data_IF_906632232053
#
_entry.id   IF_906632232053
#
_cell.length_a   1.000
_cell.length_b   1.000
_cell.length_c   1.000
_cell.angle_alpha   90.00
_cell.angle_beta   90.00
_cell.angle_gamma   90.00
#
_symmetry.space_group_name_H-M   'P 1'
#
loop_
_entity.id
_entity.type
_entity.pdbx_description
1 polymer ?
#
# COMPACT_ATOMS: atom_id res chain seq x y z
N UNK A 1 -7.92 15.04 -5.14
CA UNK A 1 -9.17 15.72 -4.36
C UNK A 1 -9.70 14.73 -4.27
N UNK A 2 -10.56 15.64 -3.36
CA UNK A 2 -12.02 14.41 -2.31
C UNK A 2 -13.24 15.38 -2.54
N UNK A 3 -13.97 14.18 -3.09
CA UNK A 3 -15.68 14.62 -3.38
C UNK A 3 -16.52 13.42 -2.26
N UNK A 4 -16.90 14.32 -1.23
CA UNK A 4 -18.17 13.36 -0.32
C UNK A 4 -19.21 13.99 -0.49
N UNK A 5 -20.52 13.30 -0.41
CA UNK A 5 -21.62 13.28 0.34
C UNK A 5 -22.00 12.40 1.07
N UNK A 6 -23.59 12.22 1.28
CA UNK A 6 -23.50 11.38 3.15
C UNK A 6 -23.50 10.07 2.94
N UNK A 7 -23.36 9.66 2.27
CA UNK A 7 -23.25 8.29 1.60
C UNK A 7 -22.18 7.86 1.06
N UNK A 8 -21.67 8.67 -0.54
CA UNK A 8 -20.44 8.62 -0.94
C UNK A 8 -19.02 9.35 -0.48
N UNK A 9 -17.71 8.79 -0.80
CA UNK A 9 -16.65 9.15 -0.57
C UNK A 9 -15.75 8.80 -1.53
N UNK A 10 -14.89 9.58 -2.62
CA UNK A 10 -14.49 9.43 -3.28
C UNK A 10 -13.16 9.89 -3.25
N UNK A 11 -12.25 10.08 -3.19
CA UNK A 11 -10.78 10.55 -2.58
C UNK A 11 -9.92 10.14 -4.31
N UNK A 12 -9.17 11.01 -4.68
CA UNK A 12 -8.28 10.86 -5.91
C UNK A 12 -6.96 11.68 -5.85
N UNK A 13 -5.67 11.19 -5.49
CA UNK A 13 -4.76 11.56 -5.32
C UNK A 13 -3.48 11.63 -6.67
N UNK A 14 -3.17 12.61 -7.42
CA UNK A 14 -2.02 12.37 -8.71
C UNK A 14 -0.96 13.20 -8.28
N UNK A 15 0.13 12.45 -8.68
CA UNK A 15 1.84 12.89 -8.85
C UNK A 15 2.37 12.70 -10.36
N UNK A 16 3.57 13.37 -9.87
CA UNK A 16 3.97 13.46 -11.29
C UNK A 16 5.52 14.01 -11.30
N UNK A 17 6.30 13.59 -11.07
CA UNK A 17 7.65 13.66 -10.85
C UNK A 17 8.96 13.97 -12.55
N UNK A 18 9.28 14.42 -12.85
CA UNK A 18 10.25 14.21 -13.93
C UNK A 18 11.71 15.04 -13.57
N UNK A 19 13.19 13.72 -13.55
CA UNK A 19 14.34 14.39 -13.56
C UNK A 19 14.74 14.66 -14.70
N UNK A 20 15.86 15.10 -14.92
CA UNK A 20 16.28 15.42 -16.07
C UNK A 20 18.08 15.72 -15.21
N UNK A 21 18.80 14.90 -16.05
CA UNK A 21 20.48 14.85 -15.13
C UNK A 21 20.79 14.60 -16.67
N UNK A 22 22.37 15.15 -16.33
CA UNK A 22 23.41 14.86 -17.48
C UNK A 22 23.17 13.33 -18.51
N UNK A 23 23.44 12.00 -17.07
CA UNK A 23 23.54 11.15 -17.60
C UNK A 23 21.80 10.40 -17.63
N UNK A 24 20.65 10.70 -17.42
CA UNK A 24 19.52 9.50 -17.65
C UNK A 24 18.72 10.82 -17.76
N UNK A 25 17.43 10.93 -18.21
CA UNK A 25 16.31 10.89 -17.96
C UNK A 25 15.43 10.25 -17.16
N UNK A 26 14.60 10.59 -16.14
CA UNK A 26 13.64 9.39 -15.26
C UNK A 26 11.98 10.60 -15.21
N UNK A 27 11.20 9.90 -15.86
CA UNK A 27 9.98 9.67 -15.34
C UNK A 27 8.86 9.74 -14.15
N UNK A 28 8.04 9.74 -13.09
CA UNK A 28 7.46 8.75 -12.93
C UNK A 28 6.41 9.93 -12.36
N UNK A 29 5.44 8.84 -12.73
CA UNK A 29 3.50 9.35 -12.41
C UNK A 29 3.12 8.42 -11.28
N UNK A 30 2.50 8.56 -10.73
CA UNK A 30 1.31 7.93 -9.68
C UNK A 30 -0.34 8.27 -9.85
N UNK A 31 -0.62 8.01 -9.92
CA UNK A 31 -2.60 7.65 -9.93
C UNK A 31 -3.32 7.00 -8.58
N UNK A 32 -3.75 7.36 -7.06
CA UNK A 32 -4.03 6.50 -6.31
C UNK A 32 -5.34 6.90 -6.45
N UNK A 33 -6.74 6.39 -6.61
CA UNK A 33 -8.24 6.90 -6.73
C UNK A 33 -9.19 5.54 -5.54
N UNK A 34 -9.58 6.31 -4.84
CA UNK A 34 -10.54 5.18 -3.46
C UNK A 34 -11.66 5.93 -3.77
N UNK A 35 -12.87 4.57 -3.83
CA UNK A 35 -14.21 5.17 -3.78
C UNK A 35 -15.02 4.42 -2.71
N UNK A 36 -15.65 4.91 -1.83
CA UNK A 36 -16.35 3.88 -1.28
C UNK A 36 -17.72 4.36 -0.84
N UNK A 37 -18.73 3.65 -0.49
CA UNK A 37 -20.34 3.42 -0.28
C UNK A 37 -20.73 3.21 1.37
N UNK A 38 -21.31 4.71 2.03
CA UNK A 38 -21.64 3.97 3.12
C UNK A 38 -22.97 3.31 3.54
N UNK A 39 -23.12 2.44 4.05
CA UNK A 39 -24.75 1.50 4.50
C UNK A 39 -24.69 1.71 5.72
N UNK A 40 -24.83 2.97 7.09
CA UNK A 40 -25.08 3.07 8.14
C UNK A 40 -23.63 3.34 8.63
N UNK A 41 -23.56 1.94 9.31
CA UNK A 41 -22.16 1.82 10.03
C UNK A 41 -21.30 0.70 9.39
N UNK A 42 -21.46 0.20 7.95
CA UNK A 42 -20.82 -0.76 7.49
C UNK A 42 -20.44 0.61 5.79
N UNK A 43 -19.32 0.28 5.39
CA UNK A 43 -19.01 0.89 4.18
C UNK A 43 -17.96 -0.25 3.04
N UNK A 44 -18.20 -0.36 2.08
CA UNK A 44 -17.98 -1.53 0.69
C UNK A 44 -17.42 0.01 -0.12
N UNK A 45 -16.10 -0.48 -0.69
CA UNK A 45 -15.21 0.49 -1.16
C UNK A 45 -14.12 -0.27 -2.46
N UNK A 46 -14.03 0.43 -3.28
CA UNK A 46 -12.76 0.21 -4.25
C UNK A 46 -11.18 0.73 -4.81
N UNK A 47 -10.32 0.30 -4.37
CA UNK A 47 -9.20 1.57 -4.99
C UNK A 47 -9.04 1.19 -6.32
N UNK A 48 -8.45 1.89 -7.11
CA UNK A 48 -7.45 1.40 -8.43
C UNK A 48 -6.40 2.59 -8.54
N UNK A 49 -5.42 1.64 -8.14
CA UNK A 49 -3.93 2.72 -8.46
C UNK A 49 -2.99 2.15 -9.57
N UNK A 50 -2.49 3.68 -9.91
CA UNK A 50 -1.34 3.56 -11.07
C UNK A 50 -0.50 3.93 -11.14
N UNK A 51 0.47 3.36 -11.11
CA UNK A 51 2.14 3.89 -11.11
C UNK A 51 3.00 3.33 -12.32
N UNK A 52 3.59 4.78 -12.87
CA UNK A 52 4.26 4.25 -14.27
C UNK A 52 5.54 5.11 -13.45
N UNK A 53 6.85 4.43 -13.95
CA UNK A 53 7.97 4.46 -13.32
C UNK A 53 8.79 4.43 -15.11
N UNK A 54 9.97 4.89 -15.51
CA UNK A 54 10.88 5.27 -16.47
C UNK A 54 11.81 5.59 -16.48
N UNK A 55 13.03 5.20 -16.87
CA UNK A 55 14.32 6.04 -16.94
C UNK A 55 14.75 5.68 -18.38
N UNK A 56 15.22 6.70 -19.05
CA UNK A 56 16.10 6.91 -20.04
C UNK A 56 17.76 7.06 -20.18
N UNK A 57 18.49 6.31 -20.07
CA UNK A 57 19.87 6.59 -19.72
C UNK A 57 20.23 7.44 -21.24
N UNK A 58 21.33 8.29 -21.33
CA UNK A 58 21.64 9.37 -22.41
C UNK A 58 22.98 9.02 -22.87
N UNK A 59 24.00 8.10 -21.93
CA UNK A 59 25.09 7.66 -22.02
C UNK A 59 25.27 6.66 -23.16
N UNK A 60 24.24 5.79 -24.01
CA UNK A 60 24.19 4.62 -24.77
C UNK A 60 24.01 5.12 -25.62
N UNK A 61 24.19 4.85 -27.24
CA UNK A 61 23.69 4.73 -28.20
C UNK A 61 22.47 3.32 -28.45
N UNK A 62 22.81 2.78 -27.66
CA UNK A 62 21.28 1.79 -27.18
C UNK A 62 20.11 2.29 -26.45
N UNK A 63 19.25 2.33 -26.95
CA UNK A 63 18.17 2.90 -26.13
C UNK A 63 17.85 1.71 -24.80
N UNK A 64 18.42 1.54 -24.16
CA UNK A 64 17.95 0.79 -23.00
C UNK A 64 17.37 1.87 -21.84
N UNK A 65 16.27 1.94 -22.58
CA UNK A 65 14.92 2.53 -21.58
C UNK A 65 14.12 1.48 -20.78
N UNK A 66 14.27 1.48 -19.24
CA UNK A 66 13.84 0.94 -18.57
C UNK A 66 12.43 1.09 -18.02
N UNK A 67 11.30 0.76 -18.30
CA UNK A 67 9.91 1.71 -17.89
C UNK A 67 8.97 0.47 -17.16
N UNK A 68 8.54 0.54 -16.19
CA UNK A 68 7.84 -0.31 -15.47
C UNK A 68 6.64 0.47 -14.98
N UNK A 69 5.51 -0.66 -15.29
CA UNK A 69 3.81 -0.23 -15.14
C UNK A 69 3.32 -0.85 -14.03
N UNK A 70 2.55 -0.28 -13.03
CA UNK A 70 2.32 -0.96 -11.65
C UNK A 70 0.98 -0.81 -11.94
N UNK A 71 -0.11 -1.89 -12.04
CA UNK A 71 -2.02 -1.71 -11.80
C UNK A 71 -2.03 -2.31 -10.22
N UNK A 72 -2.78 -1.46 -9.84
CA UNK A 72 -3.19 -2.30 -8.02
C UNK A 72 -4.61 -2.32 -8.47
N UNK A 73 -5.48 -3.06 -8.08
CA UNK A 73 -6.71 -2.47 -8.00
C UNK A 73 -7.45 -3.35 -6.67
N UNK A 74 -8.50 -3.19 -6.11
CA UNK A 74 -9.07 -4.43 -4.90
C UNK A 74 -10.51 -3.47 -4.87
N UNK A 75 -11.31 -4.14 -3.79
CA UNK A 75 -12.05 -4.31 -2.98
C UNK A 75 -12.02 -4.07 -1.28
N UNK A 76 -12.92 -3.09 -0.81
CA UNK A 76 -13.12 -3.37 0.81
C UNK A 76 -14.06 -3.36 0.77
N UNK A 77 -14.56 -4.03 2.45
CA UNK A 77 -15.29 -3.72 3.38
C UNK A 77 -15.24 -3.54 4.58
N UNK A 78 -15.85 -2.74 5.32
CA UNK A 78 -15.65 -2.38 6.61
C UNK A 78 -16.93 -1.75 7.21
N UNK A 79 -16.61 -1.80 8.92
CA UNK A 79 -17.66 -1.64 9.91
C UNK A 79 -17.15 -1.02 10.76
N UNK A 80 -18.03 0.13 11.11
CA UNK A 80 -17.78 1.24 12.36
C UNK A 80 -17.65 2.23 12.14
N UNK A 81 -17.08 3.47 12.54
CA UNK A 81 -16.36 4.85 12.63
C UNK A 81 -15.32 5.03 11.78
N UNK A 82 -15.25 5.09 10.57
CA UNK A 82 -13.76 5.54 10.25
C UNK A 82 -12.67 6.46 11.17
N UNK A 83 -13.60 7.19 11.96
CA UNK A 83 -12.91 8.19 12.96
C UNK A 83 -12.71 8.12 13.92
N UNK A 84 -12.93 6.65 14.08
CA UNK A 84 -12.74 6.45 16.05
C UNK A 84 -12.34 4.67 15.32
N UNK A 85 -13.31 3.77 15.66
CA UNK A 85 -13.21 2.58 15.92
C UNK A 85 -13.51 1.81 15.14
N UNK A 86 -13.02 1.11 13.93
CA UNK A 86 -13.67 0.58 13.02
C UNK A 86 -12.61 -0.95 12.44
N UNK A 87 -13.08 -1.77 11.56
CA UNK A 87 -12.59 -2.90 10.83
C UNK A 87 -12.55 -2.78 9.51
N UNK A 88 -11.78 -2.84 8.68
CA UNK A 88 -12.18 -2.82 7.60
C UNK A 88 -11.42 -3.80 7.10
N UNK A 89 -11.73 -5.06 6.20
CA UNK A 89 -11.12 -6.03 5.24
C UNK A 89 -11.16 -5.85 3.85
N UNK A 90 -9.88 -6.11 3.30
CA UNK A 90 -9.89 -5.78 1.72
C UNK A 90 -9.32 -7.00 1.35
N UNK A 91 -9.19 -6.81 -0.04
CA UNK A 91 -8.68 -7.59 -1.22
C UNK A 91 -8.00 -6.67 -2.38
N UNK A 92 -6.49 -6.96 -2.86
CA UNK A 92 -5.67 -6.25 -3.59
C UNK A 92 -4.88 -6.95 -4.78
N UNK A 93 -5.47 -6.67 -6.06
CA UNK A 93 -4.76 -7.32 -7.05
C UNK A 93 -3.44 -6.43 -7.66
N UNK A 94 -2.08 -6.73 -8.08
CA UNK A 94 -1.27 -5.71 -8.04
C UNK A 94 -0.66 -6.50 -9.28
N UNK A 95 -0.58 -5.77 -10.53
CA UNK A 95 -0.01 -6.26 -11.84
C UNK A 95 1.56 -5.56 -11.77
N UNK A 96 2.73 -6.40 -12.16
CA UNK A 96 3.73 -5.39 -12.47
C UNK A 96 4.18 -5.48 -14.06
N UNK A 97 4.08 -4.67 -14.93
CA UNK A 97 4.52 -4.98 -16.31
C UNK A 97 5.96 -4.05 -16.56
N UNK A 98 6.71 -5.07 -17.24
CA UNK A 98 7.99 -4.35 -17.94
C UNK A 98 8.10 -3.92 -18.97
N UNK A 99 7.92 -2.79 -20.19
CA UNK A 99 7.93 -2.43 -21.17
C UNK A 99 9.11 -2.06 -21.59
N UNK A 100 9.39 -3.11 -22.52
CA UNK A 100 10.66 -2.90 -23.16
C UNK A 100 10.49 -2.95 -24.50
N UNK A 101 11.03 -2.47 -25.59
CA UNK A 101 11.15 -2.20 -27.19
C UNK A 101 9.66 -2.18 -27.51
N UNK A 102 8.54 -1.36 -26.55
CA UNK A 102 7.06 -1.33 -26.93
C UNK A 102 6.80 -2.80 -27.15
N UNK A 103 7.12 -3.16 -26.36
CA UNK A 103 6.28 -4.68 -25.71
C UNK A 103 6.55 -4.24 -24.53
N UNK A 104 4.84 -4.94 -23.99
CA UNK A 104 4.29 -5.18 -22.49
C UNK A 104 4.52 -6.43 -22.08
N UNK A 105 5.48 -6.54 -21.36
CA UNK A 105 5.56 -8.24 -20.97
C UNK A 105 5.44 -7.89 -19.07
N UNK A 106 4.55 -8.63 -18.59
CA UNK A 106 4.07 -8.98 -17.30
C UNK A 106 5.31 -9.74 -17.14
N UNK A 107 5.70 -9.00 -15.84
CA UNK A 107 7.00 -9.86 -14.54
C UNK A 107 6.62 -10.45 -13.79
N UNK A 108 5.40 -10.34 -12.88
CA UNK A 108 5.12 -10.93 -11.97
C UNK A 108 3.18 -10.36 -11.53
N UNK A 109 2.40 -11.03 -10.89
CA UNK A 109 1.68 -9.98 -10.17
C UNK A 109 1.31 -10.77 -8.17
N UNK A 110 0.55 -9.73 -7.82
CA UNK A 110 0.50 -10.19 -6.50
C UNK A 110 -0.86 -10.36 -6.23
N UNK A 111 -1.67 -10.81 -5.03
CA UNK A 111 -3.03 -11.36 -4.71
C UNK A 111 -2.42 -10.68 -2.89
N UNK A 112 -3.30 -9.53 -2.26
CA UNK A 112 -3.41 -9.25 -1.07
C UNK A 112 -4.66 -9.26 -0.43
N UNK A 113 -4.52 -9.72 0.71
CA UNK A 113 -5.71 -10.03 1.53
C UNK A 113 -5.49 -9.35 3.21
N UNK A 114 -5.88 -8.29 3.34
CA UNK A 114 -5.28 -7.20 4.36
C UNK A 114 -6.70 -7.29 5.64
N UNK A 115 -6.54 -7.19 6.89
CA UNK A 115 -7.32 -6.83 7.87
C UNK A 115 -6.55 -5.12 8.14
N UNK A 116 -7.59 -4.35 8.03
CA UNK A 116 -7.00 -2.83 8.86
C UNK A 116 -7.81 -2.71 9.68
N UNK A 117 -7.54 -2.50 11.33
CA UNK A 117 -8.18 -1.98 12.72
C UNK A 117 -7.96 -1.22 13.08
N UNK A 118 -8.54 -0.07 13.83
CA UNK A 118 -8.80 0.75 14.82
C UNK A 118 -9.29 0.45 15.79
N UNK A 119 -8.76 -0.19 17.17
CA UNK A 119 -10.03 -0.99 17.69
C UNK A 119 -9.94 0.19 19.43
N UNK A 120 -8.95 1.16 19.32
CA UNK A 120 -9.09 2.12 20.70
C UNK A 120 -8.39 2.94 19.91
N UNK A 121 -9.36 4.29 19.91
CA UNK A 121 -8.98 5.36 19.79
C UNK A 121 -9.93 6.27 20.66
N UNK A 122 -9.35 7.12 21.49
CA UNK A 122 -9.73 7.65 22.58
C UNK A 122 -8.59 9.34 22.75
N UNK A 123 -8.61 10.17 23.20
CA UNK A 123 -7.55 11.48 23.81
C UNK A 123 -6.39 10.93 24.32
N UNK A 124 -6.62 9.89 25.54
CA UNK A 124 -5.08 9.24 25.85
C UNK A 124 -4.68 7.99 25.18
N UNK A 125 -5.39 7.13 25.03
CA UNK A 125 -5.19 5.96 24.44
C UNK A 125 -5.46 5.77 22.86
N UNK A 126 -4.45 4.92 21.99
CA UNK A 126 -4.99 4.80 20.85
C UNK A 126 -4.30 3.00 20.75
N UNK A 127 -4.92 2.35 19.78
CA UNK A 127 -4.87 0.72 19.55
C UNK A 127 -5.22 0.71 18.05
N UNK A 128 -3.86 -0.12 17.21
CA UNK A 128 -4.12 0.15 15.78
C UNK A 128 -3.59 -1.45 15.40
N UNK A 129 -4.34 -2.28 14.44
CA UNK A 129 -3.96 -3.67 13.75
C UNK A 129 -3.81 -3.67 12.51
N UNK A 130 -2.92 -4.03 11.46
CA UNK A 130 -2.71 -4.24 10.30
C UNK A 130 -1.90 -5.43 10.32
N UNK A 131 -2.77 -6.39 9.36
CA UNK A 131 -2.32 -7.32 8.47
C UNK A 131 -2.35 -7.62 7.51
N UNK A 132 -1.23 -7.97 6.62
CA UNK A 132 -1.49 -8.36 5.08
C UNK A 132 -0.69 -9.32 4.75
N UNK A 133 -1.52 -10.39 4.23
CA UNK A 133 -0.87 -11.83 3.82
C UNK A 133 -1.07 -11.55 2.20
N UNK A 134 0.32 -11.38 1.86
CA UNK A 134 0.73 -11.17 0.05
C UNK A 134 1.05 -12.24 -0.44
N UNK A 135 0.43 -12.91 -1.70
CA UNK A 135 1.27 -14.06 -2.15
C UNK A 135 1.65 -13.11 -4.00
N UNK A 136 3.23 -13.21 -3.85
CA UNK A 136 3.78 -12.66 -5.42
C UNK A 136 3.80 -14.37 -6.28
N UNK A 137 3.62 -13.70 -7.25
CA UNK A 137 3.52 -15.25 -8.49
C UNK A 137 4.29 -14.38 -9.78
N UNK A 138 5.54 -15.00 -10.32
CA UNK A 138 6.06 -14.60 -11.48
C UNK A 138 5.87 -15.27 -12.44
N UNK A 139 5.44 -14.84 -13.60
CA UNK A 139 4.81 -15.10 -14.66
C UNK A 139 6.20 -16.13 -15.03
N UNK A 140 7.54 -16.15 -14.88
CA UNK A 140 8.32 -17.32 -14.94
C UNK A 140 8.21 -18.54 -14.42
N UNK A 141 7.88 -19.54 -14.67
CA UNK A 141 8.11 -20.79 -14.42
C UNK A 141 8.36 -21.57 -13.30
N UNK A 142 10.54 -20.77 -13.53
CA UNK A 142 11.60 -21.01 -13.22
C UNK A 142 11.42 -20.47 -11.55
N UNK A 143 10.53 -19.06 -11.46
CA UNK A 143 10.79 -18.90 -9.77
C UNK A 143 9.74 -19.03 -9.14
N UNK A 144 9.79 -19.65 -8.01
CA UNK A 144 8.97 -20.35 -7.26
C UNK A 144 7.73 -18.67 -6.41
N UNK A 145 6.57 -19.26 -6.39
CA UNK A 145 5.59 -18.16 -5.80
C UNK A 145 6.18 -17.93 -4.47
N UNK A 146 5.84 -16.57 -4.04
CA UNK A 146 6.72 -15.98 -2.40
C UNK A 146 5.72 -15.48 -1.89
N UNK A 147 4.69 -16.41 -0.67
CA UNK A 147 4.21 -15.78 0.22
C UNK A 147 4.72 -15.20 1.11
N UNK A 148 4.15 -13.77 1.59
CA UNK A 148 4.46 -13.12 2.98
C UNK A 148 3.38 -12.45 3.42
N UNK A 149 3.63 -12.85 4.66
CA UNK A 149 2.93 -12.35 6.11
C UNK A 149 3.27 -10.82 6.45
N UNK A 150 3.01 -9.90 6.69
CA UNK A 150 3.39 -8.25 7.35
C UNK A 150 2.31 -8.03 8.48
N UNK A 151 2.50 -7.90 9.56
CA UNK A 151 2.05 -7.54 10.29
C UNK A 151 2.44 -6.58 11.24
N UNK A 152 1.59 -5.58 11.88
CA UNK A 152 1.83 -4.30 12.61
C UNK A 152 0.64 -4.04 13.60
N UNK A 153 1.00 -4.22 15.09
CA UNK A 153 0.32 -3.76 16.04
C UNK A 153 0.81 -2.45 16.54
N UNK A 154 0.17 -1.67 16.93
CA UNK A 154 0.43 -0.17 17.10
C UNK A 154 -0.74 0.48 18.30
N UNK A 155 0.32 0.48 19.71
CA UNK A 155 -0.39 1.31 20.92
C UNK A 155 0.04 1.87 21.32
N UNK A 156 -0.18 3.24 21.73
CA UNK A 156 0.32 4.57 22.18
C UNK A 156 -0.87 4.86 23.84
N UNK A 157 -0.65 4.78 24.62
CA UNK A 157 -1.55 5.32 25.58
C UNK A 157 -0.72 6.68 26.70
N UNK A 158 -1.49 7.40 27.18
CA UNK A 158 -0.92 8.95 27.86
C UNK A 158 -1.14 8.51 29.33
N UNK A 159 0.10 7.85 30.16
CA UNK A 159 0.02 8.11 31.20
C UNK A 159 0.52 8.90 32.23
N UNK A 160 -0.29 9.74 32.93
CA UNK A 160 0.95 11.01 34.01
C UNK A 160 1.14 11.83 33.66
N UNK A 161 0.63 12.33 31.96
CA UNK A 161 1.03 13.52 30.75
C UNK A 161 1.87 12.95 30.43
N UNK A 162 2.36 11.10 30.25
CA UNK A 162 3.76 11.09 29.73
C UNK A 162 3.13 10.13 28.26
N UNK A 163 3.67 10.28 27.46
CA UNK A 163 3.09 8.87 25.96
C UNK A 163 4.21 7.92 25.86
N UNK A 164 3.44 6.72 26.69
CA UNK A 164 3.93 5.61 25.99
C UNK A 164 3.70 5.23 24.84
N UNK A 165 4.50 4.35 23.49
CA UNK A 165 4.08 4.00 22.56
C UNK A 165 5.20 3.06 22.31
N UNK A 166 4.71 2.22 21.67
CA UNK A 166 4.74 0.92 21.12
C UNK A 166 4.20 0.13 20.08
N UNK A 167 5.35 0.16 19.01
CA UNK A 167 5.23 -0.52 17.93
C UNK A 167 5.58 -1.76 17.73
N UNK A 168 4.54 -2.83 17.33
CA UNK A 168 5.20 -4.07 17.14
C UNK A 168 5.32 -4.71 15.57
N UNK A 169 6.03 -5.13 14.81
CA UNK A 169 6.03 -5.50 13.40
C UNK A 169 6.63 -6.53 13.42
N UNK A 170 5.73 -7.77 12.74
CA UNK A 170 6.28 -8.61 12.27
C UNK A 170 6.02 -9.08 10.70
N UNK A 171 7.53 -9.27 10.22
CA UNK A 171 6.97 -9.83 8.58
C UNK A 171 7.87 -10.86 8.06
N UNK A 172 7.21 -11.96 7.58
CA UNK A 172 7.87 -13.31 7.35
C UNK A 172 7.32 -13.13 5.37
N UNK A 173 8.47 -13.34 4.79
CA UNK A 173 8.98 -13.54 3.10
C UNK A 173 9.82 -14.80 3.19
N UNK A 174 9.49 -15.67 1.89
CA UNK A 174 10.03 -16.94 1.51
C UNK A 174 10.92 -17.34 2.99
N UNK A 175 9.95 -17.69 3.69
CA UNK A 175 10.99 -18.67 4.97
C UNK A 175 11.93 -17.81 6.16
N UNK A 176 11.72 -16.81 5.57
CA UNK A 176 12.55 -14.88 6.52
C UNK A 176 11.82 -14.79 7.21
N UNK A 177 11.78 -14.86 8.85
CA UNK A 177 11.02 -13.92 9.61
C UNK A 177 12.24 -13.10 10.20
N UNK A 178 11.55 -11.25 10.18
CA UNK A 178 12.00 -9.93 10.43
C UNK A 178 11.44 -9.80 11.79
N UNK A 179 11.36 -9.89 12.83
CA UNK A 179 10.62 -9.37 14.24
C UNK A 179 11.42 -7.88 14.42
N UNK A 180 10.62 -6.76 14.80
CA UNK A 180 10.97 -5.23 14.96
C UNK A 180 10.08 -5.17 15.97
N UNK A 181 10.55 -4.39 17.20
CA UNK A 181 9.96 -4.10 18.21
C UNK A 181 10.54 -2.52 18.18
N UNK A 182 9.67 -1.86 18.71
CA UNK A 182 10.09 -0.28 18.87
C UNK A 182 9.10 0.23 20.02
N UNK A 183 9.63 0.43 21.66
CA UNK A 183 9.11 0.88 22.75
C UNK A 183 10.31 2.23 23.03
N UNK A 184 8.97 3.27 22.73
CA UNK A 184 9.59 4.75 23.46
C UNK A 184 8.56 5.47 24.73
N UNK A 185 9.08 6.07 25.25
CA UNK A 185 8.60 6.50 26.63
C UNK A 185 9.25 8.23 25.96
N UNK A 186 7.91 8.76 25.73
CA UNK A 186 8.23 10.53 25.50
C UNK A 186 7.36 11.42 26.57
N UNK A 187 8.38 11.75 26.95
CA UNK A 187 8.03 12.94 28.70
C UNK A 187 7.65 14.27 27.82
#
# INVERSE_FOLDING_TARGET
GRYATKNWMIWSNSSVMKSDSELSNSSFSRSENRSSYKLGKNWVGTTVNLENNSEKLKATNTFSALSQRFLEYGAFVGRGDSTKVYVELGFLQRQNDSLQNNRIERVNHSNSYYLKSQLIKTEKSNLSVFLNYRTLKYEDSNLKDEPSLNSRILYSDRFFGQLLQTTTAYETSSGTIAQQEFTYLQV
#
